data_IF_832615036755
#
_entry.id   IF_832615036755
#
_cell.length_a   1.000
_cell.length_b   1.000
_cell.length_c   1.000
_cell.angle_alpha   90.00
_cell.angle_beta   90.00
_cell.angle_gamma   90.00
#
_symmetry.space_group_name_H-M   'P 1'
#
loop_
_entity.id
_entity.type
_entity.pdbx_description
1 polymer ?
#
# COMPACT_ATOMS: atom_id res chain seq x y z
N UNK A 1 17.15 3.90 -11.07
CA UNK A 1 16.44 4.21 -9.61
C UNK A 1 16.39 3.11 -9.03
N UNK A 2 16.72 3.74 -7.47
CA UNK A 2 17.14 3.06 -6.50
C UNK A 2 16.21 2.04 -6.18
N UNK A 3 16.69 1.03 -5.50
CA UNK A 3 15.36 -0.59 -4.63
C UNK A 3 14.36 0.13 -3.71
N UNK A 4 14.99 1.48 -3.15
CA UNK A 4 13.95 2.05 -2.49
C UNK A 4 12.83 3.06 -3.04
N UNK A 5 13.43 3.91 -3.83
CA UNK A 5 12.75 4.78 -4.37
C UNK A 5 11.84 3.56 -5.42
N UNK A 6 12.09 2.81 -6.06
CA UNK A 6 11.18 1.54 -6.88
C UNK A 6 10.12 1.07 -5.98
N UNK A 7 10.78 0.42 -4.58
CA UNK A 7 9.71 0.09 -3.47
C UNK A 7 8.70 1.00 -2.99
N UNK A 8 9.07 2.32 -3.08
CA UNK A 8 8.36 3.38 -2.90
C UNK A 8 7.11 3.66 -3.77
N UNK A 9 7.43 3.57 -5.26
CA UNK A 9 6.14 3.74 -6.42
C UNK A 9 5.33 2.53 -6.67
N UNK A 10 6.20 1.61 -6.34
CA UNK A 10 4.99 -0.10 -6.02
C UNK A 10 3.94 0.38 -4.91
N UNK A 11 4.53 0.72 -3.81
CA UNK A 11 3.67 0.45 -2.53
C UNK A 11 2.95 2.16 -2.87
N UNK A 12 3.16 2.88 -3.48
CA UNK A 12 1.84 3.99 -3.89
C UNK A 12 0.97 3.48 -5.00
N UNK A 13 1.29 2.62 -5.95
CA UNK A 13 0.38 1.70 -6.66
C UNK A 13 -0.54 0.87 -6.73
N UNK A 14 0.60 0.42 -5.74
CA UNK A 14 -0.34 -0.83 -4.94
C UNK A 14 -1.73 -0.30 -3.87
N UNK A 15 -1.47 1.10 -2.96
CA UNK A 15 -2.48 1.29 -2.99
C UNK A 15 -3.57 2.02 -3.51
N UNK A 16 -3.22 2.55 -4.65
CA UNK A 16 -4.30 2.84 -5.86
C UNK A 16 -4.36 1.76 -5.96
N UNK A 17 -4.57 0.52 -5.75
CA UNK A 17 -5.38 -0.72 -5.87
C UNK A 17 -6.05 -1.28 -5.29
N UNK A 18 -5.80 -1.14 -4.03
CA UNK A 18 -6.74 -1.33 -2.78
C UNK A 18 -7.87 -0.43 -2.84
N UNK A 19 -7.34 1.03 -2.90
CA UNK A 19 -8.35 1.84 -2.96
C UNK A 19 -9.49 1.99 -3.93
N UNK A 20 -9.36 1.78 -5.58
CA UNK A 20 -10.40 1.22 -6.38
C UNK A 20 -10.99 -0.61 -5.70
N UNK A 21 -10.25 -1.04 -5.16
CA UNK A 21 -11.12 -1.99 -4.88
C UNK A 21 -12.06 -2.13 -3.58
N UNK A 22 -11.62 -0.86 -2.56
CA UNK A 22 -12.54 -0.32 -2.03
C UNK A 22 -13.58 0.63 -2.24
N UNK A 23 -13.37 1.68 -3.50
CA UNK A 23 -14.22 2.05 -3.99
C UNK A 23 -15.22 1.47 -4.66
N UNK A 24 -15.42 0.47 -5.21
CA UNK A 24 -15.97 -0.81 -6.24
C UNK A 24 -16.68 -1.61 -5.20
N UNK A 25 -16.49 -1.60 -3.78
CA UNK A 25 -17.27 -1.91 -2.72
C UNK A 25 -18.49 -1.12 -2.19
N UNK A 26 -17.86 -0.52 -2.22
CA UNK A 26 -18.73 1.04 -1.51
C UNK A 26 -19.78 1.17 -2.32
N UNK A 27 -19.62 1.22 -4.08
CA UNK A 27 -20.15 1.23 -4.58
C UNK A 27 -21.58 -0.02 -4.77
N UNK A 28 -20.96 -1.18 -4.12
CA UNK A 28 -22.39 -2.27 -3.95
C UNK A 28 -22.97 -1.79 -3.03
N UNK A 29 -22.74 -0.82 -1.97
CA UNK A 29 -23.82 -0.13 -0.86
C UNK A 29 -25.13 1.22 -1.43
N UNK A 30 -24.98 0.92 -3.20
CA UNK A 30 -26.00 1.60 -3.56
C UNK A 30 -27.40 0.91 -3.76
N UNK A 31 -28.54 1.22 -3.45
CA UNK A 31 -29.48 0.29 -4.11
C UNK A 31 -29.58 0.00 -5.59
N UNK A 32 -29.02 0.39 -6.17
CA UNK A 32 -28.67 0.81 -7.50
C UNK A 32 -27.73 -0.17 -8.35
N UNK A 33 -26.86 -0.72 -7.52
CA UNK A 33 -25.62 -1.45 -7.77
C UNK A 33 -26.39 -2.62 -9.27
N UNK A 34 -25.22 -2.75 -9.79
CA UNK A 34 -26.06 -3.79 -11.14
C UNK A 34 -25.00 -5.02 -10.26
N UNK A 35 -25.57 -5.99 -11.19
CA UNK A 35 -25.27 -7.49 -11.53
C UNK A 35 -23.59 -7.29 -11.87
N UNK A 36 -23.28 -6.24 -12.81
CA UNK A 36 -21.82 -6.59 -13.70
C UNK A 36 -20.98 -5.27 -12.42
N UNK A 37 -21.55 -4.30 -11.70
CA UNK A 37 -20.65 -3.71 -10.57
C UNK A 37 -20.89 -5.17 -9.34
N UNK A 38 -21.23 -5.80 -8.91
CA UNK A 38 -21.11 -7.21 -8.03
C UNK A 38 -19.93 -8.11 -8.97
N UNK A 39 -20.01 -8.14 -10.15
CA UNK A 39 -18.99 -9.24 -10.52
C UNK A 39 -17.68 -8.39 -10.79
N UNK A 40 -17.51 -6.97 -11.14
CA UNK A 40 -16.45 -6.08 -11.23
C UNK A 40 -15.94 -6.24 -10.33
N UNK A 41 -16.69 -6.08 -8.63
CA UNK A 41 -15.94 -6.57 -7.23
C UNK A 41 -15.66 -7.82 -7.17
N UNK A 42 -16.35 -8.93 -7.59
CA UNK A 42 -15.67 -9.67 -7.34
C UNK A 42 -14.33 -10.35 -8.08
N UNK A 43 -14.09 -10.18 -9.13
CA UNK A 43 -12.77 -9.98 -10.20
C UNK A 43 -12.06 -9.38 -9.24
N UNK A 44 -12.00 -8.01 -8.75
CA UNK A 44 -10.82 -7.34 -8.19
C UNK A 44 -11.03 -7.55 -6.72
N UNK A 45 -11.66 -8.27 -6.16
CA UNK A 45 -11.28 -8.96 -4.52
C UNK A 45 -10.68 -9.71 -4.82
N UNK A 46 -10.79 -11.07 -5.46
CA UNK A 46 -10.14 -12.02 -5.59
C UNK A 46 -8.49 -11.77 -6.14
N UNK A 47 -8.01 -10.89 -6.16
CA UNK A 47 -6.38 -9.95 -6.22
C UNK A 47 -6.24 -9.67 -5.05
N UNK A 48 -6.79 -9.88 -3.78
CA UNK A 48 -6.50 -8.72 -2.67
C UNK A 48 -5.48 -9.53 -2.38
N UNK A 49 -5.92 -10.89 -1.98
CA UNK A 49 -4.47 -11.61 -1.51
C UNK A 49 -3.30 -11.26 -2.31
N UNK A 50 -2.84 -11.32 -3.44
CA UNK A 50 -1.86 -11.09 -4.16
C UNK A 50 -1.21 -9.42 -4.14
N UNK A 51 -2.24 -9.21 -3.50
CA UNK A 51 -1.47 -7.55 -3.14
C UNK A 51 -1.32 -7.27 -1.67
N UNK A 52 -2.01 -7.98 -0.84
CA UNK A 52 -1.28 -7.44 0.13
C UNK A 52 -0.13 -8.77 0.60
N UNK A 53 0.41 -9.38 0.15
CA UNK A 53 1.52 -10.09 -0.15
C UNK A 53 2.75 -9.32 -1.05
N UNK A 54 2.26 -8.85 -2.05
CA UNK A 54 2.82 -7.23 -2.89
C UNK A 54 3.42 -5.93 -1.88
N UNK A 55 2.53 -5.55 -1.04
CA UNK A 55 2.12 -4.58 0.08
C UNK A 55 3.61 -5.49 1.35
N UNK A 56 3.71 -6.14 2.01
CA UNK A 56 4.47 -6.73 2.85
C UNK A 56 5.69 -6.80 2.09
N UNK A 57 5.71 -7.35 1.04
CA UNK A 57 7.08 -7.33 0.41
C UNK A 57 7.77 -6.16 0.26
N UNK A 58 6.89 -4.76 -0.38
CA UNK A 58 7.35 -3.71 -0.42
C UNK A 58 7.51 -2.83 0.99
N UNK A 59 6.96 -2.73 1.57
CA UNK A 59 7.12 -2.53 3.45
C UNK A 59 8.65 -3.10 3.94
N UNK A 60 8.89 -4.34 3.63
CA UNK A 60 9.68 -5.15 4.18
C UNK A 60 11.32 -4.82 3.28
N UNK A 61 10.95 -3.99 2.14
CA UNK A 61 11.91 -3.58 1.06
C UNK A 61 12.43 -2.24 1.66
N UNK A 62 11.61 -1.20 1.99
CA UNK A 62 11.74 0.04 2.63
C UNK A 62 12.31 0.11 3.68
N UNK A 63 11.72 -0.90 4.84
CA UNK A 63 12.01 -1.08 6.61
C UNK A 63 13.70 -1.64 6.54
N UNK A 64 13.65 -2.88 5.82
CA UNK A 64 14.93 -3.11 5.30
C UNK A 64 16.25 -1.85 5.06
N UNK A 65 15.61 -1.33 4.33
CA UNK A 65 16.33 -0.03 3.70
C UNK A 65 16.88 0.79 4.53
N UNK A 66 16.01 1.19 5.60
CA UNK A 66 16.01 2.37 6.58
C UNK A 66 16.67 2.06 7.77
N UNK A 67 16.38 0.62 8.04
CA UNK A 67 17.05 0.19 9.02
C UNK A 67 18.74 -0.20 8.85
N UNK A 68 19.28 -0.49 7.15
CA UNK A 68 20.67 -0.12 7.44
C UNK A 68 21.21 1.18 7.16
N UNK A 69 20.44 2.23 7.03
CA UNK A 69 20.82 3.92 6.96
C UNK A 69 20.48 4.04 8.68
N UNK A 70 19.98 3.39 9.85
CA UNK A 70 20.16 4.17 10.96
C UNK A 70 20.57 3.04 11.66
N UNK A 71 21.51 1.73 11.32
CA UNK A 71 22.53 1.26 11.64
C UNK A 71 24.04 2.03 11.60
N UNK A 72 23.71 2.90 10.73
CA UNK A 72 25.10 4.01 10.37
C UNK A 72 25.09 5.01 11.18
N UNK A 73 24.21 5.54 11.50
CA UNK A 73 24.01 7.12 12.06
C UNK A 73 22.76 6.83 13.37
N UNK A 74 22.84 6.67 14.60
CA UNK A 74 23.13 7.02 15.86
C UNK A 74 21.47 7.91 15.69
N UNK A 75 20.43 7.25 16.64
CA UNK A 75 19.14 8.17 17.15
C UNK A 75 18.76 9.17 16.79
N UNK A 76 18.70 10.01 15.91
CA UNK A 76 18.74 11.05 14.97
C UNK A 76 17.80 10.17 14.21
N UNK A 77 17.78 9.14 12.99
CA UNK A 77 17.43 8.70 12.18
C UNK A 77 16.16 8.05 12.23
N UNK A 78 15.49 8.23 14.03
CA UNK A 78 14.39 7.72 14.20
C UNK A 78 13.07 8.43 13.55
N UNK A 79 13.53 9.50 14.38
CA UNK A 79 13.01 10.75 13.64
C UNK A 79 12.17 10.78 12.47
N UNK A 80 13.34 10.95 11.61
CA UNK A 80 13.53 10.94 10.01
C UNK A 80 12.28 9.87 9.10
N UNK A 81 13.07 8.12 9.99
CA UNK A 81 12.47 7.36 9.25
C UNK A 81 10.47 7.65 10.01
N UNK A 82 10.68 8.10 10.65
CA UNK A 82 9.15 8.51 11.63
C UNK A 82 8.44 9.63 10.39
N UNK A 83 9.13 10.39 9.95
CA UNK A 83 8.36 11.72 8.95
C UNK A 83 7.96 10.98 8.02
N UNK A 84 9.27 10.28 6.89
CA UNK A 84 9.44 9.29 5.95
C UNK A 84 8.06 8.82 5.99
N UNK A 85 7.63 7.69 7.06
CA UNK A 85 7.18 6.89 7.29
C UNK A 85 5.07 7.55 7.13
N UNK A 86 5.16 8.82 7.52
CA UNK A 86 3.85 9.95 8.17
C UNK A 86 4.14 10.34 6.57
N UNK A 87 4.71 10.66 5.74
CA UNK A 87 4.25 11.24 4.64
C UNK A 87 3.60 9.81 3.84
N UNK A 88 3.84 8.74 3.62
CA UNK A 88 3.58 7.56 3.59
C UNK A 88 1.98 7.83 4.18
N UNK A 89 0.88 8.73 3.96
CA UNK A 89 -0.35 8.44 4.37
C UNK A 89 -1.03 6.95 3.99
N UNK A 90 -0.54 6.03 5.32
CA UNK A 90 -1.06 4.56 5.02
C UNK A 90 -1.86 4.75 5.94
N UNK A 91 -3.51 4.93 4.94
CA UNK A 91 -4.44 5.04 5.64
C UNK A 91 -4.88 3.27 5.81
N UNK A 92 -4.45 3.21 7.20
CA UNK A 92 -5.28 2.03 7.64
C UNK A 92 -6.19 1.55 7.84
N UNK A 93 -7.20 1.08 6.89
CA UNK A 93 -8.17 1.05 6.69
C UNK A 93 -9.05 0.20 8.02
#
# INVERSE_FOLDING_TARGET
MGVYEEAKLRLGDLQKRIQRIHDAGLELSDPKATKTSVTKFKIMYTTLENLRDDFELQITTIIRHLSKISSTAGDVVTDKIRSEFAEFKIIIF
#
